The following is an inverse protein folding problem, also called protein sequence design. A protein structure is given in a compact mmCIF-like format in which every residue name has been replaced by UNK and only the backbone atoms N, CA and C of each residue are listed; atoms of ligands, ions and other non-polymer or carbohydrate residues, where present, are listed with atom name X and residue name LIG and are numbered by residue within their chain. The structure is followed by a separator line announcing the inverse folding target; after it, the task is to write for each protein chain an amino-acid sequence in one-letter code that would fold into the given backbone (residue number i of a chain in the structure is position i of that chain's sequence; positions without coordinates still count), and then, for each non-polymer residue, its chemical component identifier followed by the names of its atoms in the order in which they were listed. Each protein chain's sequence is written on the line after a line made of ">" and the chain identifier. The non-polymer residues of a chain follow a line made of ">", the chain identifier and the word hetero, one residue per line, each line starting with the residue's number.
data_IF_311717539179
#
_entry.id   IF_311717539179
#
_cell.length_a   1.000
_cell.length_b   1.000
_cell.length_c   1.000
_cell.angle_alpha   90.00
_cell.angle_beta   90.00
_cell.angle_gamma   90.00
#
_symmetry.space_group_name_H-M   'P 1'
#
loop_
_entity.id
_entity.type
_entity.pdbx_description
1 polymer ?
#
# COMPACT_ATOMS: atom_id res chain seq x y z
N UNK A 1 40.13 -12.63 18.89
CA UNK A 1 40.00 -12.60 17.86
C UNK A 1 38.16 -12.75 17.37
N UNK A 2 37.12 -13.45 18.48
CA UNK A 2 36.02 -14.06 18.32
C UNK A 2 34.91 -12.29 18.74
N UNK A 3 35.79 -11.76 19.08
CA UNK A 3 34.83 -10.02 19.53
C UNK A 3 34.95 -9.36 18.56
N UNK A 4 34.87 -8.98 17.89
CA UNK A 4 35.60 -8.87 16.46
C UNK A 4 34.31 -9.35 15.43
N UNK A 5 34.12 -10.55 15.52
CA UNK A 5 33.02 -11.20 14.41
C UNK A 5 31.57 -10.86 15.21
N UNK A 6 31.15 -10.24 16.28
CA UNK A 6 30.45 -9.90 17.07
C UNK A 6 29.76 -8.82 16.57
N UNK A 7 30.67 -8.04 16.22
CA UNK A 7 30.74 -6.12 15.88
C UNK A 7 30.21 -6.09 14.55
N UNK A 8 30.44 -6.81 13.54
CA UNK A 8 30.57 -6.73 11.90
C UNK A 8 29.04 -7.48 11.68
N UNK A 9 28.02 -8.45 13.11
CA UNK A 9 27.07 -8.46 12.49
C UNK A 9 25.91 -7.66 12.94
N UNK A 10 26.22 -7.00 13.42
CA UNK A 10 25.23 -5.50 14.25
C UNK A 10 24.82 -4.64 13.08
N UNK A 11 26.17 -3.90 12.32
CA UNK A 11 26.08 -3.37 11.49
C UNK A 11 24.98 -3.80 10.28
N UNK A 12 25.09 -4.99 10.14
CA UNK A 12 23.87 -5.54 8.76
C UNK A 12 22.25 -5.49 9.32
N UNK A 13 22.29 -5.78 10.69
CA UNK A 13 20.56 -4.99 10.64
C UNK A 13 19.83 -3.63 10.75
N UNK A 14 20.96 -3.30 10.30
CA UNK A 14 20.32 -1.19 10.15
C UNK A 14 20.44 -1.07 8.54
N UNK A 15 20.56 -1.93 7.29
CA UNK A 15 20.38 -2.18 5.85
C UNK A 15 19.07 -3.08 5.45
N UNK A 16 18.50 -3.29 6.35
CA UNK A 16 16.97 -4.26 6.03
C UNK A 16 15.34 -3.44 5.72
N UNK A 17 15.97 -1.97 6.43
CA UNK A 17 14.50 -0.96 6.29
C UNK A 17 14.63 -0.30 5.42
N UNK A 18 15.19 -0.48 4.41
CA UNK A 18 15.31 0.80 3.02
C UNK A 18 14.41 -0.10 1.37
N UNK A 19 13.12 -0.35 1.93
CA UNK A 19 12.57 -0.36 0.53
C UNK A 19 11.00 0.10 0.77
N UNK A 20 11.07 1.46 1.00
CA UNK A 20 10.25 2.34 1.17
C UNK A 20 9.89 3.40 -0.55
N UNK A 21 9.95 2.66 -1.67
CA UNK A 21 10.23 3.40 -2.95
C UNK A 21 8.69 3.26 -3.36
N UNK A 22 8.16 2.35 -2.67
CA UNK A 22 6.92 2.35 -4.03
C UNK A 22 5.30 2.94 -3.72
N UNK A 23 5.29 4.11 -3.14
CA UNK A 23 4.53 5.34 -3.00
C UNK A 23 3.20 4.80 -1.90
N UNK A 24 2.95 3.40 -1.44
CA UNK A 24 2.38 2.57 -1.05
C UNK A 24 1.87 3.47 0.12
N UNK A 25 2.47 4.34 1.18
CA UNK A 25 1.22 5.45 1.94
C UNK A 25 0.71 6.30 1.24
N UNK A 26 1.13 6.74 0.07
CA UNK A 26 0.25 7.65 -0.19
C UNK A 26 -0.95 7.41 -1.03
N UNK A 27 -0.93 5.51 -1.17
CA UNK A 27 -2.06 5.10 -2.08
C UNK A 27 -2.75 4.87 -1.22
N UNK A 28 -2.85 4.62 0.30
CA UNK A 28 -3.57 4.62 1.20
C UNK A 28 -3.91 5.96 1.88
N UNK A 29 -3.18 6.87 1.91
CA UNK A 29 -3.54 8.23 2.47
C UNK A 29 -3.78 9.32 1.26
N UNK A 30 -5.03 9.45 0.34
CA UNK A 30 -4.94 9.88 -0.16
C UNK A 30 -4.91 11.38 0.45
N UNK A 31 -5.31 12.48 1.33
CA UNK A 31 -5.11 13.52 1.51
C UNK A 31 -3.61 13.91 1.67
N UNK A 32 -2.62 13.26 2.29
CA UNK A 32 -1.51 13.29 2.67
C UNK A 32 -0.61 13.59 1.13
N UNK A 33 -1.56 12.35 0.11
CA UNK A 33 -1.00 12.60 -1.64
C UNK A 33 -1.50 13.79 -2.09
N UNK A 34 -2.39 14.52 -1.73
CA UNK A 34 -3.03 15.97 -2.45
C UNK A 34 -2.35 17.00 -2.35
N UNK A 35 -1.82 16.80 -0.35
CA UNK A 35 -0.83 17.90 0.32
C UNK A 35 0.14 17.89 -0.30
N UNK A 36 0.71 16.75 -0.75
CA UNK A 36 2.54 16.42 -1.13
C UNK A 36 2.56 16.47 -2.50
N UNK A 37 1.27 16.73 -3.53
CA UNK A 37 1.19 17.24 -5.11
C UNK A 37 1.31 18.45 -4.77
N UNK A 38 0.39 19.66 -4.30
CA UNK A 38 0.00 20.50 -4.13
C UNK A 38 1.22 21.18 -3.65
N UNK A 39 2.54 21.10 -2.72
CA UNK A 39 3.19 21.57 -2.58
C UNK A 39 4.79 21.11 -3.19
N UNK A 40 4.55 20.45 -4.44
CA UNK A 40 5.31 20.25 -5.56
C UNK A 40 5.25 21.91 -6.73
N UNK A 41 6.56 21.71 -6.66
CA UNK A 41 8.15 21.18 -6.43
C UNK A 41 9.10 21.61 -5.14
N UNK A 42 7.77 22.81 -4.40
CA UNK A 42 8.43 23.53 -3.19
C UNK A 42 8.83 22.63 -2.07
N UNK A 43 8.34 21.79 -1.99
CA UNK A 43 8.19 20.86 -0.63
C UNK A 43 7.94 18.92 -1.24
N UNK A 44 9.03 18.79 -2.32
CA UNK A 44 9.05 17.59 -2.84
C UNK A 44 9.52 16.56 -1.31
N UNK A 45 8.76 15.15 -1.35
CA UNK A 45 9.29 14.61 -0.32
C UNK A 45 10.64 13.91 -0.45
N UNK A 46 11.63 13.55 0.12
CA UNK A 46 12.76 12.90 0.42
C UNK A 46 13.02 11.74 -0.43
N UNK A 47 11.90 10.97 -0.34
CA UNK A 47 12.22 9.68 -0.90
C UNK A 47 11.12 9.45 -2.29
N UNK A 48 10.61 10.35 -2.80
CA UNK A 48 9.92 10.51 -3.71
C UNK A 48 9.89 11.76 -4.72
N UNK A 49 9.85 11.53 -6.62
CA UNK A 49 9.64 12.72 -7.06
C UNK A 49 8.61 13.07 -7.12
N UNK A 50 8.36 14.79 -7.27
CA UNK A 50 6.88 15.09 -7.71
C UNK A 50 6.53 14.33 -9.50
N UNK A 51 7.08 13.60 -10.55
CA UNK A 51 6.97 12.75 -11.07
C UNK A 51 6.12 11.42 -10.71
N UNK A 52 6.82 10.75 -9.61
CA UNK A 52 6.56 9.48 -8.89
C UNK A 52 4.71 10.13 -8.25
N UNK A 53 4.67 11.30 -7.49
CA UNK A 53 3.75 11.48 -6.94
C UNK A 53 2.56 11.91 -7.52
N UNK A 54 2.68 12.63 -8.78
CA UNK A 54 1.78 12.73 -9.79
C UNK A 54 1.25 11.04 -10.09
N UNK A 55 2.48 10.04 -10.66
CA UNK A 55 1.77 8.81 -10.90
C UNK A 55 0.91 8.33 -9.93
N UNK A 56 1.28 8.47 -8.78
CA UNK A 56 0.22 7.96 -7.61
C UNK A 56 -0.78 8.59 -7.46
N UNK A 57 -1.14 9.73 -7.80
CA UNK A 57 -1.94 10.77 -7.62
C UNK A 57 -3.31 10.45 -8.98
N UNK A 58 -2.64 9.69 -10.20
CA UNK A 58 -3.42 9.51 -10.62
C UNK A 58 -4.24 8.01 -11.07
N UNK A 59 -3.24 7.51 -10.09
CA UNK A 59 -4.16 5.77 -9.63
C UNK A 59 -5.14 6.10 -8.32
N UNK A 60 -5.03 7.28 -7.64
CA UNK A 60 -5.65 7.48 -6.29
C UNK A 60 -7.08 7.89 -6.94
N UNK A 61 -6.46 9.00 -7.73
CA UNK A 61 -7.83 9.88 -8.76
C UNK A 61 -8.49 8.59 -9.26
N UNK A 62 -8.07 8.26 -9.84
CA UNK A 62 -8.97 6.65 -10.93
C UNK A 62 -10.14 5.91 -9.76
N UNK A 63 -9.19 5.22 -8.90
CA UNK A 63 -10.22 5.13 -7.71
C UNK A 63 -11.41 5.59 -7.40
N UNK A 64 -10.65 6.93 -7.13
CA UNK A 64 -12.11 7.66 -6.36
C UNK A 64 -13.03 8.09 -7.85
N UNK A 65 -12.66 8.51 -8.93
CA UNK A 65 -13.66 8.28 -9.81
C UNK A 65 -14.48 7.15 -10.09
N UNK A 66 -14.05 5.95 -10.08
CA UNK A 66 -14.74 4.58 -10.17
C UNK A 66 -15.54 4.75 -8.88
N UNK A 67 -15.42 4.88 -7.81
CA UNK A 67 -16.28 4.79 -6.45
C UNK A 67 -17.19 5.53 -7.26
N UNK A 68 -17.00 7.02 -7.19
CA UNK A 68 -17.94 7.92 -7.80
C UNK A 68 -18.71 8.12 -8.77
N UNK A 69 -18.85 6.86 -9.99
CA UNK A 69 -19.42 6.73 -10.99
C UNK A 69 -20.36 5.34 -10.44
N UNK A 70 -19.74 4.43 -10.01
CA UNK A 70 -20.36 3.15 -9.38
C UNK A 70 -20.13 2.82 -8.76
N UNK A 71 -20.73 3.29 -7.27
CA UNK A 71 -20.14 3.24 -5.68
C UNK A 71 -20.47 1.34 -5.48
N UNK A 72 -21.47 1.07 -6.08
CA UNK A 72 -21.74 -0.29 -6.19
C UNK A 72 -20.93 -1.78 -6.68
N UNK A 73 -20.18 -1.37 -7.96
CA UNK A 73 -19.50 -2.05 -8.72
C UNK A 73 -18.32 -1.65 -7.99
N UNK A 74 -18.09 -0.85 -7.08
CA UNK A 74 -16.66 -0.49 -6.60
C UNK A 74 -16.92 -1.22 -5.36
N UNK A 75 -17.75 -1.31 -4.50
CA UNK A 75 -18.07 -2.31 -3.32
C UNK A 75 -18.12 -3.48 -3.78
N UNK A 76 -18.25 -4.19 -4.94
CA UNK A 76 -18.41 -5.33 -5.23
C UNK A 76 -17.37 -5.91 -5.32
N UNK A 77 -16.20 -5.10 -5.73
CA UNK A 77 -14.78 -5.41 -6.04
C UNK A 77 -14.23 -5.68 -4.47
N UNK A 78 -14.21 -4.76 -3.69
CA UNK A 78 -13.76 -4.54 -2.10
C UNK A 78 -14.56 -5.94 -1.39
N UNK A 79 -15.58 -7.14 -1.75
CA UNK A 79 -16.44 -7.90 -0.75
C UNK A 79 -15.68 -9.28 -1.81
N UNK A 80 -15.15 -8.93 -3.21
CA UNK A 80 -14.38 -9.85 -3.90
C UNK A 80 -13.17 -10.31 -3.17
N UNK A 81 -12.47 -9.34 -3.54
CA UNK A 81 -10.91 -9.23 -2.27
C UNK A 81 -10.93 -9.67 -1.38
N UNK A 82 -12.08 -9.49 -0.52
CA UNK A 82 -12.41 -9.78 1.00
C UNK A 82 -12.74 -11.28 1.14
N UNK A 83 -13.41 -11.87 0.29
CA UNK A 83 -13.80 -13.17 -0.04
C UNK A 83 -12.98 -14.23 -0.57
N UNK A 84 -12.04 -13.63 -1.32
CA UNK A 84 -10.78 -14.09 -1.86
C UNK A 84 -9.61 -14.49 -0.83
N UNK A 85 -9.49 -13.35 -0.19
CA UNK A 85 -8.21 -13.21 1.40
C UNK A 85 -8.88 -14.57 2.09
N UNK A 86 -10.21 -14.71 2.55
CA UNK A 86 -10.76 -15.65 3.49
C UNK A 86 -10.08 -16.86 3.12
N UNK A 87 -10.65 -16.97 1.82
CA UNK A 87 -10.30 -18.42 0.84
C UNK A 87 -8.21 -19.02 0.98
N UNK A 88 -7.30 -17.50 0.68
CA UNK A 88 -6.40 -17.86 0.38
C UNK A 88 -5.88 -17.77 2.24
N UNK A 89 -6.01 -17.46 3.47
CA UNK A 89 -5.55 -17.50 4.55
C UNK A 89 -6.29 -18.73 4.82
N UNK A 90 -7.30 -19.55 4.72
CA UNK A 90 -7.88 -20.88 5.34
C UNK A 90 -6.85 -21.72 4.90
N UNK A 91 -6.87 -21.85 3.09
CA UNK A 91 -5.87 -22.51 2.53
C UNK A 91 -4.61 -22.28 3.23
N UNK A 92 -3.60 -21.35 3.40
CA UNK A 92 -2.23 -21.17 4.24
C UNK A 92 -2.57 -21.55 5.74
N UNK A 93 -2.93 -21.58 5.68
CA UNK A 93 -4.00 -22.20 7.47
C UNK A 93 -3.70 -23.92 7.42
N UNK A 94 -4.33 -24.62 6.57
CA UNK A 94 -4.76 -25.89 5.91
C UNK A 94 -2.44 -26.58 5.54
N UNK A 95 -2.11 -25.43 4.71
CA UNK A 95 -1.15 -25.66 4.16
C UNK A 95 0.03 -24.70 4.34
N UNK A 96 1.10 -24.25 5.58
CA UNK A 96 1.69 -22.46 5.16
C UNK A 96 3.07 -22.91 4.46
N UNK A 97 3.27 -24.26 3.59
CA UNK A 97 4.04 -24.09 2.98
C UNK A 97 3.85 -23.76 1.30
N UNK A 98 3.36 -22.62 1.15
CA UNK A 98 2.89 -21.69 -0.42
C UNK A 98 3.25 -20.87 -0.42
N UNK A 99 4.55 -20.48 -0.65
CA UNK A 99 5.29 -18.59 -0.96
C UNK A 99 4.57 -18.01 -1.94
N UNK A 100 4.17 -18.82 -3.12
CA UNK A 100 3.03 -17.84 -3.85
C UNK A 100 1.83 -17.70 -2.98
N UNK A 101 1.52 -18.10 -3.00
CA UNK A 101 -0.22 -18.11 -2.18
C UNK A 101 0.39 -17.29 -0.46
N UNK A 102 1.04 -16.68 -0.34
CA UNK A 102 1.59 -15.93 0.41
C UNK A 102 2.04 -14.39 -0.30
N UNK A 103 2.91 -14.36 -1.46
CA UNK A 103 2.51 -13.21 -2.16
C UNK A 103 1.54 -12.77 -3.15
N UNK A 104 0.10 -13.53 -3.01
CA UNK A 104 -0.83 -13.19 -3.42
C UNK A 104 -1.97 -12.59 -2.67
N UNK A 105 -1.23 -13.10 -1.05
CA UNK A 105 -2.46 -12.84 0.06
C UNK A 105 -1.86 -10.87 0.36
N UNK A 106 -0.58 -11.03 0.27
CA UNK A 106 0.23 -9.72 0.43
C UNK A 106 -0.39 -8.99 -0.27
N UNK A 107 -0.49 -9.04 -1.88
CA UNK A 107 -0.83 -8.34 -3.33
C UNK A 107 -2.39 -7.76 -2.57
N UNK A 108 -3.19 -8.92 -2.35
CA UNK A 108 -5.08 -8.23 -1.92
C UNK A 108 -4.71 -7.97 -1.08
N UNK A 109 -4.29 -8.03 -0.33
CA UNK A 109 -3.88 -7.11 1.44
C UNK A 109 -3.88 -5.49 1.03
N UNK A 110 -2.75 -5.38 0.03
CA UNK A 110 -2.01 -4.07 -0.34
C UNK A 110 -3.57 -3.79 -1.46
N UNK A 111 -4.54 -4.00 -2.12
CA UNK A 111 -5.04 -4.07 -2.55
C UNK A 111 -6.12 -3.74 -2.32
N UNK A 112 -6.59 -4.45 -0.94
CA UNK A 112 -8.02 -4.12 -0.53
C UNK A 112 -7.66 -2.26 0.61
N UNK A 113 -6.33 -2.69 1.05
CA UNK A 113 -6.33 -1.13 1.85
C UNK A 113 -6.31 0.00 0.97
N UNK A 114 -6.22 0.28 -0.27
CA UNK A 114 -6.25 1.01 -1.22
C UNK A 114 -7.10 1.17 -1.46
N UNK A 115 -8.36 0.24 -1.79
CA UNK A 115 -10.12 0.61 -1.61
C UNK A 115 -10.58 1.01 -0.72
N UNK A 116 -10.44 0.32 0.43
CA UNK A 116 -11.14 0.98 1.68
C UNK A 116 -10.62 2.30 1.79
N UNK A 117 -9.36 2.84 1.51
CA UNK A 117 -8.52 4.38 1.93
C UNK A 117 -9.01 5.18 1.11
N UNK A 118 -9.52 4.89 -0.81
CA UNK A 118 -10.76 5.56 -1.14
C UNK A 118 -12.18 5.83 -0.23
N UNK A 119 -12.78 4.66 -0.10
CA UNK A 119 -13.64 4.95 0.54
C UNK A 119 -13.81 5.73 1.62
N UNK A 120 -12.89 5.18 2.79
CA UNK A 120 -12.65 6.33 3.90
C UNK A 120 -12.08 7.93 3.80
N UNK A 121 -11.69 8.10 2.26
CA UNK A 121 -11.05 9.49 2.16
C UNK A 121 -12.45 9.98 2.10
N UNK A 122 -13.17 9.49 0.68
CA UNK A 122 -14.14 9.98 0.13
C UNK A 122 -15.67 9.87 1.24
N UNK A 123 -15.88 9.04 1.72
CA UNK A 123 -17.53 9.07 2.36
C UNK A 123 -17.29 8.99 3.94
N UNK A 124 -16.16 9.40 4.26
CA UNK A 124 -16.32 9.62 6.03
C UNK A 124 -16.15 10.88 6.21
N UNK A 125 -17.34 11.64 7.49
CA UNK A 125 -17.32 12.75 7.69
C UNK A 125 -16.16 13.60 8.01
N UNK A 126 -15.12 12.99 8.35
CA UNK A 126 -13.59 14.06 8.01
C UNK A 126 -12.57 14.02 7.21
N UNK A 127 -13.45 13.87 5.75
CA UNK A 127 -12.65 14.20 4.61
C UNK A 127 -12.96 15.51 3.98
#
# INVERSE_FOLDING_TARGET
>A
MRKYLFMACMSLLLAACSTQEDGQYYRTHPQALQDAVKDCPAKQPTQMSCKQLADVAIGVNELAYQLQINPQAFGMKILSIQETLAHQQASLKANPNQPELKLTVQHNEEQLAEYLAIVRWLESPQG
#
